data_IF_164968754471
#
_entry.id   IF_164968754471
#
_cell.length_a   1.000
_cell.length_b   1.000
_cell.length_c   1.000
_cell.angle_alpha   90.00
_cell.angle_beta   90.00
_cell.angle_gamma   90.00
#
_symmetry.space_group_name_H-M   'P 1'
#
loop_
_entity.id
_entity.type
_entity.pdbx_description
1 polymer ?
#
# COMPACT_ATOMS: atom_id res chain seq x y z
N UNK A 1 -10.12 -21.79 -0.47
CA UNK A 1 -9.12 -21.59 0.59
C UNK A 1 -8.53 -22.32 1.57
N UNK A 2 -8.56 -22.34 2.41
CA UNK A 2 -7.84 -23.33 3.26
C UNK A 2 -6.70 -22.39 4.26
N UNK A 3 -6.67 -21.04 3.88
CA UNK A 3 -5.87 -20.19 5.37
C UNK A 3 -6.43 -20.61 6.53
N UNK A 4 -5.60 -20.94 7.69
CA UNK A 4 -6.23 -20.92 9.23
C UNK A 4 -5.60 -20.03 9.29
N UNK A 5 -7.06 -18.94 10.47
CA UNK A 5 -6.32 -17.86 11.04
C UNK A 5 -6.39 -18.26 12.07
N UNK A 6 -5.40 -17.58 13.18
CA UNK A 6 -4.95 -17.52 14.69
C UNK A 6 -4.59 -16.99 15.44
N UNK A 7 -5.70 -16.32 16.30
CA UNK A 7 -5.32 -15.34 17.31
C UNK A 7 -4.31 -15.78 18.35
N UNK A 8 -3.12 -15.20 18.64
CA UNK A 8 -2.40 -15.26 19.37
C UNK A 8 -2.40 -14.71 20.75
N UNK A 9 -2.43 -15.28 21.67
CA UNK A 9 -2.31 -14.52 23.18
C UNK A 9 -1.92 -13.43 23.14
N UNK A 10 -2.11 -12.51 24.11
CA UNK A 10 -1.50 -11.51 24.40
C UNK A 10 -0.32 -11.22 24.99
N UNK A 11 0.60 -10.28 25.24
CA UNK A 11 1.88 -10.60 25.70
C UNK A 11 2.08 -11.04 27.02
N UNK A 12 1.44 -11.18 28.20
CA UNK A 12 1.72 -12.00 29.06
C UNK A 12 1.37 -13.15 29.43
N UNK A 13 1.02 -13.97 27.89
CA UNK A 13 1.05 -15.77 27.56
C UNK A 13 1.97 -15.73 26.46
N UNK A 14 2.92 -15.04 26.37
CA UNK A 14 4.21 -15.15 25.05
C UNK A 14 4.86 -16.74 25.00
N UNK A 15 4.53 -17.06 26.29
CA UNK A 15 5.09 -18.63 26.36
C UNK A 15 4.26 -19.63 25.68
N UNK A 16 3.01 -19.73 25.81
CA UNK A 16 2.06 -19.78 24.74
C UNK A 16 2.01 -19.89 23.27
N UNK A 17 2.45 -18.80 22.72
CA UNK A 17 2.71 -18.43 21.66
C UNK A 17 3.87 -19.33 21.11
N UNK A 18 5.07 -19.26 22.22
CA UNK A 18 6.21 -19.61 21.48
C UNK A 18 5.95 -21.54 21.68
N UNK A 19 5.40 -22.17 22.47
CA UNK A 19 4.67 -23.72 22.20
C UNK A 19 3.93 -23.42 21.54
N UNK A 20 3.04 -22.69 20.97
CA UNK A 20 2.17 -23.22 19.78
C UNK A 20 2.92 -22.98 18.23
N UNK A 21 4.09 -21.97 18.13
CA UNK A 21 4.99 -22.36 16.98
C UNK A 21 5.52 -22.75 16.64
N UNK A 22 6.32 -23.68 18.11
CA UNK A 22 7.29 -24.63 18.25
C UNK A 22 6.39 -25.70 17.71
N UNK A 23 5.29 -26.11 18.04
CA UNK A 23 4.97 -27.41 17.36
C UNK A 23 4.34 -27.48 16.06
N UNK A 24 4.49 -26.21 15.71
CA UNK A 24 3.84 -25.98 14.01
C UNK A 24 5.22 -26.06 13.08
N UNK A 25 6.22 -25.73 13.35
CA UNK A 25 7.46 -26.04 12.81
C UNK A 25 7.57 -25.36 11.54
N UNK A 26 6.97 -23.65 11.10
CA UNK A 26 7.00 -22.81 10.20
C UNK A 26 7.90 -23.54 9.25
N UNK A 27 8.35 -23.24 8.03
CA UNK A 27 9.63 -23.13 7.06
C UNK A 27 9.49 -21.41 6.86
N UNK A 28 8.41 -20.91 6.72
CA UNK A 28 8.34 -19.46 5.95
C UNK A 28 7.38 -18.66 7.32
N UNK A 29 8.24 -17.45 7.05
CA UNK A 29 7.62 -16.44 8.22
C UNK A 29 7.16 -15.53 7.35
N UNK A 30 6.07 -14.90 6.89
CA UNK A 30 5.71 -13.58 6.15
C UNK A 30 5.39 -12.57 7.10
N UNK A 31 5.66 -11.77 7.00
CA UNK A 31 5.46 -10.36 7.93
C UNK A 31 4.60 -9.14 6.85
N UNK A 32 3.69 -8.68 6.63
CA UNK A 32 3.54 -7.07 5.89
C UNK A 32 3.79 -6.00 6.73
N UNK A 33 4.73 -5.56 6.82
CA UNK A 33 5.47 -4.78 7.41
C UNK A 33 6.21 -5.75 8.65
N UNK A 34 6.61 -5.12 9.76
CA UNK A 34 7.04 -5.32 10.89
C UNK A 34 6.13 -4.70 11.62
N UNK A 35 5.03 -4.89 12.74
CA UNK A 35 5.00 -4.44 14.02
C UNK A 35 5.26 -5.06 15.16
N UNK A 36 5.58 -3.87 16.49
CA UNK A 36 6.06 -4.33 17.63
C UNK A 36 5.49 -6.21 18.27
N UNK A 37 4.43 -5.88 17.91
CA UNK A 37 3.82 -7.19 18.27
C UNK A 37 4.16 -8.02 16.94
N UNK A 38 4.59 -8.14 15.59
CA UNK A 38 5.01 -9.28 14.84
C UNK A 38 6.37 -9.46 15.46
N UNK A 39 6.80 -8.67 15.81
CA UNK A 39 8.52 -8.63 15.85
C UNK A 39 8.57 -9.55 17.03
N UNK A 40 7.81 -9.30 18.07
CA UNK A 40 7.73 -9.88 18.96
C UNK A 40 8.13 -11.41 19.12
N UNK A 41 6.48 -11.96 18.26
CA UNK A 41 6.16 -13.04 17.98
C UNK A 41 7.36 -14.06 16.99
N UNK A 42 7.72 -12.58 16.05
CA UNK A 42 8.67 -13.57 14.97
C UNK A 42 9.70 -14.03 15.89
N UNK A 43 10.49 -13.05 16.85
CA UNK A 43 11.97 -13.28 17.63
C UNK A 43 11.68 -14.41 18.37
N UNK A 44 10.69 -14.74 18.75
CA UNK A 44 10.41 -15.51 19.95
C UNK A 44 10.04 -16.97 19.30
N UNK A 45 9.95 -17.06 18.10
CA UNK A 45 9.56 -18.46 17.32
C UNK A 45 10.80 -19.34 16.96
N UNK A 46 11.21 -20.33 17.35
CA UNK A 46 12.00 -21.45 17.24
C UNK A 46 12.60 -21.61 16.26
N UNK A 47 14.03 -21.88 16.20
CA UNK A 47 14.78 -22.35 15.13
C UNK A 47 15.41 -21.05 14.81
N UNK A 48 16.54 -21.31 14.35
CA UNK A 48 17.66 -20.40 13.87
C UNK A 48 18.13 -19.37 12.76
N UNK A 49 17.71 -20.18 12.18
CA UNK A 49 17.80 -20.19 10.91
C UNK A 49 16.24 -19.97 10.14
N UNK A 50 15.45 -19.05 11.02
CA UNK A 50 13.73 -19.04 9.86
C UNK A 50 13.98 -18.23 9.26
N UNK A 51 13.89 -18.68 7.79
CA UNK A 51 13.00 -17.87 7.06
C UNK A 51 11.56 -16.82 6.63
N UNK A 52 12.49 -15.38 6.80
CA UNK A 52 11.21 -13.86 6.53
C UNK A 52 11.33 -13.45 5.18
N UNK A 53 9.98 -13.82 4.56
CA UNK A 53 9.88 -12.94 3.21
C UNK A 53 8.95 -11.48 4.44
N UNK A 54 9.73 -10.74 4.13
CA UNK A 54 8.81 -9.44 4.36
C UNK A 54 8.53 -8.65 3.11
N UNK A 55 7.33 -8.03 3.38
CA UNK A 55 6.89 -7.48 2.68
C UNK A 55 6.55 -6.02 3.12
N UNK A 56 7.30 -5.00 2.30
CA UNK A 56 7.49 -3.84 2.26
C UNK A 56 6.08 -3.11 1.66
N UNK A 57 5.30 -2.39 2.31
CA UNK A 57 3.86 -1.72 2.08
C UNK A 57 4.16 -0.33 2.27
N UNK A 58 4.49 0.37 3.58
CA UNK A 58 4.28 1.52 3.42
C UNK A 58 5.94 2.30 4.14
N UNK A 59 6.77 1.96 4.40
CA UNK A 59 8.25 2.37 4.81
C UNK A 59 8.32 3.96 5.09
N UNK A 60 8.43 4.58 6.14
CA UNK A 60 8.86 5.98 6.64
C UNK A 60 9.74 6.43 7.39
N UNK A 61 10.66 6.47 6.31
CA UNK A 61 11.95 7.34 7.08
C UNK A 61 11.97 8.61 7.42
N UNK A 62 13.07 9.20 7.91
CA UNK A 62 12.30 10.36 8.91
C UNK A 62 12.16 11.81 8.60
N UNK A 63 12.98 11.93 7.05
CA UNK A 63 12.16 12.55 5.61
C UNK A 63 10.70 12.52 5.27
N UNK A 64 10.15 11.64 5.39
CA UNK A 64 8.76 11.34 5.31
C UNK A 64 7.63 12.07 6.31
N UNK A 65 8.08 11.71 7.58
CA UNK A 65 7.55 12.39 8.53
C UNK A 65 7.94 14.03 8.85
N UNK A 66 8.98 14.59 8.59
CA UNK A 66 9.74 15.74 8.29
C UNK A 66 8.50 16.25 7.45
N UNK A 67 8.01 15.69 5.88
CA UNK A 67 7.35 16.47 4.92
C UNK A 67 5.64 16.45 5.68
N UNK A 68 5.39 15.10 6.28
CA UNK A 68 3.87 14.55 7.10
C UNK A 68 3.64 16.07 8.12
N UNK A 69 4.94 16.20 8.97
CA UNK A 69 4.83 16.91 9.94
C UNK A 69 4.71 18.39 9.27
N UNK A 70 4.51 18.71 8.01
CA UNK A 70 3.89 19.96 7.46
C UNK A 70 2.99 20.77 7.40
N UNK A 71 2.17 19.16 7.73
CA UNK A 71 0.37 19.59 8.00
C UNK A 71 0.57 20.65 9.57
N UNK A 72 -0.24 21.67 9.51
CA UNK A 72 -1.01 22.18 10.54
C UNK A 72 -1.91 22.03 10.99
N UNK A 73 -3.12 22.14 9.91
CA UNK A 73 -4.59 22.16 10.37
C UNK A 73 -5.22 21.06 11.35
N UNK A 74 -4.65 20.05 11.22
CA UNK A 74 -4.56 18.87 11.70
C UNK A 74 -3.74 17.69 11.81
N UNK A 75 -2.38 17.67 13.15
CA UNK A 75 -1.54 17.23 12.99
C UNK A 75 -1.76 15.71 12.89
N UNK A 76 -0.58 14.93 12.36
CA UNK A 76 -0.89 13.70 12.37
C UNK A 76 0.00 12.42 13.36
N UNK A 77 -0.08 11.88 14.26
CA UNK A 77 0.61 11.38 15.26
C UNK A 77 1.59 10.65 14.90
N UNK A 78 2.43 11.11 14.80
CA UNK A 78 4.22 10.35 14.75
C UNK A 78 4.19 9.51 15.16
N UNK A 79 4.46 7.83 14.81
CA UNK A 79 4.86 6.75 15.30
C UNK A 79 6.29 6.30 14.59
N UNK A 80 6.95 5.67 15.40
CA UNK A 80 8.47 5.48 15.06
C UNK A 80 8.90 4.22 16.21
N UNK A 81 9.24 3.37 15.41
CA UNK A 81 9.62 1.96 16.39
C UNK A 81 11.26 1.61 15.75
N UNK A 82 11.89 2.74 16.78
CA UNK A 82 13.41 1.91 16.63
C UNK A 82 13.60 0.50 16.67
N UNK A 83 13.25 0.04 18.05
CA UNK A 83 13.56 -1.58 18.07
C UNK A 83 13.29 -2.27 16.81
N UNK A 84 11.71 -2.25 15.98
CA UNK A 84 11.92 -3.16 14.60
C UNK A 84 12.95 -2.62 14.03
N UNK A 85 13.11 -1.72 13.52
CA UNK A 85 13.59 -1.31 12.31
C UNK A 85 15.13 -1.87 12.67
N UNK A 86 15.78 -1.67 14.14
CA UNK A 86 17.26 -2.05 14.29
C UNK A 86 17.31 -3.90 14.14
N UNK A 87 16.36 -4.45 15.11
CA UNK A 87 15.94 -5.98 14.21
C UNK A 87 15.81 -6.15 12.66
N UNK A 88 15.28 -5.49 12.23
CA UNK A 88 15.09 -5.82 10.06
C UNK A 88 16.93 -5.68 10.01
N UNK A 89 17.27 -4.53 10.20
CA UNK A 89 18.38 -4.72 9.88
C UNK A 89 19.56 -5.37 10.72
N UNK A 90 19.62 -5.67 11.64
CA UNK A 90 20.17 -7.25 12.06
C UNK A 90 20.11 -8.28 11.70
N UNK A 91 18.97 -8.45 11.52
CA UNK A 91 18.56 -10.01 10.68
C UNK A 91 18.68 -10.18 9.46
N UNK A 92 18.65 -8.94 8.43
CA UNK A 92 19.21 -8.59 7.07
C UNK A 92 20.46 -9.43 7.14
N UNK A 93 21.54 -9.09 7.94
CA UNK A 93 22.83 -9.43 7.40
C UNK A 93 23.03 -11.03 7.61
N UNK A 94 21.89 -11.55 8.60
CA UNK A 94 22.06 -13.05 8.59
C UNK A 94 21.73 -13.56 7.18
N UNK A 95 21.14 -13.05 6.11
CA UNK A 95 20.75 -13.60 5.05
C UNK A 95 19.36 -14.43 4.98
N UNK A 96 18.77 -14.25 5.96
CA UNK A 96 17.57 -14.97 6.33
C UNK A 96 16.51 -14.27 6.15
N UNK A 97 16.69 -13.02 5.61
CA UNK A 97 15.08 -12.27 5.17
C UNK A 97 15.16 -12.10 3.88
N UNK A 98 14.17 -12.13 3.31
CA UNK A 98 14.08 -11.87 1.62
C UNK A 98 13.08 -11.02 1.83
N UNK A 99 13.51 -9.73 1.51
CA UNK A 99 12.50 -8.49 0.94
C UNK A 99 11.61 -8.27 -0.54
N UNK A 100 10.23 -8.56 -0.36
CA UNK A 100 9.76 -8.29 -1.04
C UNK A 100 8.71 -6.85 -1.59
N UNK A 101 9.01 -5.63 -2.17
CA UNK A 101 8.21 -4.67 -2.48
C UNK A 101 6.61 -4.42 -3.03
N UNK A 102 5.70 -3.59 -2.76
CA UNK A 102 4.57 -3.71 -3.01
C UNK A 102 4.65 -2.63 -4.56
N UNK A 103 5.34 -1.73 -4.60
CA UNK A 103 5.89 -0.72 -5.16
C UNK A 103 7.69 -0.39 -5.51
N UNK A 104 8.28 0.19 -6.78
CA UNK A 104 9.37 0.24 -7.11
C UNK A 104 9.98 1.61 -6.43
N UNK A 105 8.83 2.24 -6.11
CA UNK A 105 9.30 3.47 -5.16
C UNK A 105 9.49 3.71 -3.73
N UNK A 106 9.18 2.44 -2.80
CA UNK A 106 9.31 2.14 -1.91
C UNK A 106 10.63 1.62 -1.34
N UNK A 107 11.45 0.99 -2.48
CA UNK A 107 12.48 0.56 -2.45
C UNK A 107 13.32 1.02 -1.63
N UNK A 108 14.03 2.32 -2.11
CA UNK A 108 15.04 3.50 -1.37
C UNK A 108 14.27 3.74 -0.05
N UNK A 109 12.95 4.02 0.23
CA UNK A 109 12.82 4.19 1.24
C UNK A 109 12.70 3.25 2.33
N UNK A 110 12.38 1.97 1.97
CA UNK A 110 12.68 1.27 2.78
C UNK A 110 14.44 0.62 2.85
N UNK A 111 15.27 0.64 1.96
CA UNK A 111 16.40 1.14 2.65
C UNK A 111 17.27 1.82 3.33
N UNK A 112 16.53 3.14 3.50
CA UNK A 112 16.72 4.16 3.69
C UNK A 112 16.38 3.83 5.80
N UNK A 113 15.25 3.30 5.70
CA UNK A 113 14.71 3.24 6.92
C UNK A 113 14.87 2.51 7.74
N UNK A 114 15.40 1.05 6.91
CA UNK A 114 15.90 -0.41 7.70
C UNK A 114 17.53 -0.12 7.70
N UNK A 115 17.82 1.02 6.94
CA UNK A 115 19.74 0.68 6.79
C UNK A 115 20.28 -0.33 6.45
N UNK A 116 19.77 -0.58 4.89
CA UNK A 116 20.11 -1.45 4.16
C UNK A 116 20.94 -1.25 3.32
N UNK A 117 21.89 -2.74 2.90
CA UNK A 117 23.25 -1.87 1.88
C UNK A 117 22.23 -1.73 0.74
N UNK A 118 22.67 -0.85 -0.23
CA UNK A 118 22.94 0.10 -1.28
C UNK A 118 22.28 -1.08 -2.47
N UNK A 119 22.66 -1.98 -2.45
CA UNK A 119 22.62 -3.60 -3.68
C UNK A 119 21.71 -4.38 -2.90
N UNK A 120 20.97 -4.50 -2.09
CA UNK A 120 20.11 -5.28 -1.00
C UNK A 120 18.87 -5.40 -2.46
N UNK A 121 18.61 -6.43 -2.85
CA UNK A 121 17.53 -6.77 -3.69
C UNK A 121 16.55 -7.13 -3.15
N UNK A 122 15.37 -6.27 -3.62
CA UNK A 122 13.85 -6.50 -3.12
C UNK A 122 13.22 -6.61 -4.33
N UNK A 123 12.37 -7.71 -4.40
CA UNK A 123 11.63 -8.18 -5.52
C UNK A 123 10.40 -7.63 -5.53
N UNK A 124 9.71 -7.45 -6.58
CA UNK A 124 8.97 -6.36 -6.87
C UNK A 124 7.75 -7.39 -6.59
N UNK A 125 6.50 -7.40 -5.86
CA UNK A 125 5.40 -7.88 -6.07
C UNK A 125 4.05 -7.16 -5.83
N UNK A 126 4.07 -6.86 -6.47
CA UNK A 126 2.59 -5.24 -6.65
C UNK A 126 1.40 -5.91 -5.79
N UNK A 127 0.59 -5.31 -5.00
CA UNK A 127 -0.45 -5.30 -4.80
C UNK A 127 -1.30 -5.64 -5.54
N UNK A 128 -2.61 -7.24 -5.34
CA UNK A 128 -3.48 -7.33 -5.96
C UNK A 128 -4.97 -6.64 -5.86
N UNK A 129 -5.53 -6.46 -6.37
CA UNK A 129 -7.02 -6.41 -6.52
C UNK A 129 -7.90 -7.56 -7.21
N UNK A 130 -9.33 -7.44 -7.00
CA UNK A 130 -10.08 -7.89 -7.54
C UNK A 130 -10.95 -6.98 -9.02
N UNK A 131 -10.44 -7.37 -9.94
CA UNK A 131 -11.06 -6.64 -11.44
C UNK A 131 -12.36 -7.19 -11.47
N UNK A 132 -13.32 -6.32 -12.00
CA UNK A 132 -14.39 -6.95 -12.63
C UNK A 132 -14.09 -7.16 -14.15
N UNK A 133 -14.11 -8.73 -14.31
CA UNK A 133 -13.76 -9.06 -15.92
C UNK A 133 -15.05 -8.56 -16.86
N UNK A 134 -16.39 -8.31 -16.36
CA UNK A 134 -17.34 -8.12 -17.05
C UNK A 134 -17.66 -6.97 -17.22
N UNK A 135 -16.88 -5.61 -16.84
CA UNK A 135 -16.86 -4.17 -16.55
C UNK A 135 -16.17 -4.25 -18.05
N UNK A 136 -16.93 -3.12 -19.24
CA UNK A 136 -16.45 -3.29 -20.48
C UNK A 136 -16.92 -1.63 -20.51
N UNK A 137 -16.17 -0.96 -20.71
CA UNK A 137 -15.50 0.61 -20.80
C UNK A 137 -16.22 1.41 -22.00
N UNK A 138 -16.56 0.59 -22.85
CA UNK A 138 -17.05 1.03 -24.23
C UNK A 138 -18.39 1.23 -24.05
N UNK A 139 -18.99 0.59 -23.25
CA UNK A 139 -20.77 0.19 -22.79
C UNK A 139 -21.42 1.29 -21.88
N UNK A 140 -19.66 1.15 -21.03
CA UNK A 140 -20.15 2.27 -19.50
C UNK A 140 -20.35 3.74 -20.35
N UNK A 141 -20.98 4.56 -19.33
CA UNK A 141 -21.06 6.47 -19.40
C UNK A 141 -21.04 6.70 -18.23
N UNK A 142 -19.76 7.36 -18.51
CA UNK A 142 -18.96 8.13 -17.32
C UNK A 142 -20.19 8.96 -16.56
N UNK A 143 -20.07 9.43 -15.34
CA UNK A 143 -20.96 10.77 -14.72
C UNK A 143 -19.47 12.13 -14.95
N UNK A 144 -19.72 13.53 -14.79
CA UNK A 144 -18.85 14.33 -14.05
C UNK A 144 -18.56 14.29 -12.82
N UNK A 145 -18.77 12.71 -11.97
CA UNK A 145 -18.41 12.83 -10.84
C UNK A 145 -16.93 12.69 -10.75
N UNK A 146 -16.45 13.75 -9.26
CA UNK A 146 -15.12 13.35 -8.72
C UNK A 146 -15.11 12.92 -7.68
N UNK A 147 -14.30 11.35 -7.38
CA UNK A 147 -14.41 11.12 -5.96
C UNK A 147 -13.09 11.51 -5.17
N UNK A 148 -13.51 11.24 -3.95
CA UNK A 148 -12.66 11.16 -3.05
C UNK A 148 -12.49 9.47 -2.27
N UNK A 149 -11.83 8.94 -2.48
CA UNK A 149 -11.59 7.35 -1.55
C UNK A 149 -10.31 7.24 -0.61
N UNK A 150 -10.71 7.22 0.61
CA UNK A 150 -9.66 6.83 1.66
C UNK A 150 -10.59 7.29 3.08
N UNK A 151 -9.56 6.87 4.28
CA UNK A 151 -9.85 7.00 5.57
C UNK A 151 -10.12 8.98 5.44
N UNK A 152 -10.90 9.36 6.73
CA UNK A 152 -10.76 10.49 6.65
C UNK A 152 -9.94 11.21 7.84
N UNK A 153 -8.44 11.37 7.55
CA UNK A 153 -7.27 11.08 8.10
C UNK A 153 -6.47 12.36 7.88
N UNK A 154 -5.64 12.93 9.28
CA UNK A 154 -4.73 13.98 8.48
C UNK A 154 -3.74 13.94 6.95
N UNK A 155 -3.22 13.07 6.92
CA UNK A 155 -2.04 12.55 5.93
C UNK A 155 -3.41 12.63 4.47
N UNK A 156 -4.38 12.61 4.94
CA UNK A 156 -5.75 12.27 3.69
C UNK A 156 -5.91 13.82 3.19
N UNK A 157 -5.41 14.92 3.74
CA UNK A 157 -6.20 16.35 3.76
C UNK A 157 -7.42 16.13 3.06
N UNK A 158 -8.76 15.52 3.74
CA UNK A 158 -10.24 15.94 3.05
C UNK A 158 -10.49 17.28 3.21
N UNK A 159 -9.83 18.15 3.88
CA UNK A 159 -10.63 19.44 3.15
C UNK A 159 -10.00 20.00 2.63
N UNK A 160 -8.66 19.73 1.78
CA UNK A 160 -8.38 20.01 0.61
C UNK A 160 -9.23 19.94 -0.65
N UNK A 161 -9.74 18.79 -0.69
CA UNK A 161 -10.39 17.92 -1.94
C UNK A 161 -11.95 18.76 -1.43
N UNK A 162 -12.68 19.15 -0.37
CA UNK A 162 -13.58 19.85 0.33
C UNK A 162 -13.63 21.48 -0.59
N UNK A 163 -12.32 21.94 -0.21
CA UNK A 163 -11.76 23.06 -0.91
C UNK A 163 -11.77 22.88 -2.18
N UNK A 164 -11.89 22.01 -2.86
CA UNK A 164 -11.74 22.12 -4.25
C UNK A 164 -13.21 22.08 -5.15
N UNK A 165 -13.72 21.08 -4.25
CA UNK A 165 -15.31 20.95 -4.73
C UNK A 165 -16.30 22.21 -4.65
N UNK A 166 -15.74 23.46 -3.58
CA UNK A 166 -16.57 24.45 -3.37
C UNK A 166 -15.83 25.88 -4.42
N UNK A 167 -14.64 25.33 -4.72
CA UNK A 167 -14.09 26.45 -6.09
C UNK A 167 -14.51 25.49 -7.22
N UNK A 168 -15.33 24.44 -7.58
CA UNK A 168 -16.00 24.20 -8.72
C UNK A 168 -17.70 23.51 -8.70
N UNK A 169 -18.08 24.40 -8.37
CA UNK A 169 -19.75 24.69 -7.97
C UNK A 169 -20.61 23.34 -9.44
N UNK A 170 -19.76 23.56 -10.86
CA UNK A 170 -19.98 22.97 -11.94
C UNK A 170 -20.33 21.20 -12.07
N UNK A 171 -19.75 21.19 -10.67
CA UNK A 171 -19.21 19.31 -10.97
C UNK A 171 -19.77 18.49 -9.74
N UNK A 172 -19.63 17.46 -9.65
CA UNK A 172 -19.97 16.58 -8.25
C UNK A 172 -19.49 16.19 -7.09
N UNK A 173 -18.75 16.37 -6.46
CA UNK A 173 -18.07 15.87 -5.39
C UNK A 173 -18.55 14.71 -4.89
N UNK A 174 -18.00 13.36 -4.29
CA UNK A 174 -17.93 12.68 -3.40
C UNK A 174 -17.31 11.91 -2.72
N UNK A 175 -17.37 12.49 -0.96
CA UNK A 175 -16.29 11.76 -0.77
C UNK A 175 -16.66 10.10 0.46
N UNK A 176 -16.05 9.29 0.07
CA UNK A 176 -16.05 7.65 0.16
C UNK A 176 -15.17 7.51 0.96
N UNK A 177 -15.72 7.58 2.24
CA UNK A 177 -14.55 7.28 3.88
C UNK A 177 -15.25 7.70 5.21
N UNK A 178 -14.61 7.20 6.41
CA UNK A 178 -14.92 7.95 7.43
C UNK A 178 -14.09 8.10 7.93
N UNK A 179 -13.31 9.15 9.47
CA UNK A 179 -12.76 9.06 10.17
C UNK A 179 -12.52 7.82 10.89
N UNK A 180 -11.12 7.28 11.38
CA UNK A 180 -11.00 6.03 12.53
C UNK A 180 -10.23 6.44 13.69
N UNK A 181 -9.06 7.02 13.35
CA UNK A 181 -8.54 8.05 14.23
C UNK A 181 -8.32 8.91 14.26
N UNK A 182 -8.64 9.57 15.84
CA UNK A 182 -8.93 11.20 16.31
C UNK A 182 -10.26 11.54 15.33
N UNK A 183 -11.50 10.52 15.85
CA UNK A 183 -12.77 10.62 14.92
C UNK A 183 -13.04 12.06 15.36
N UNK A 184 -13.28 12.26 16.59
CA UNK A 184 -14.16 13.40 17.21
C UNK A 184 -12.90 15.13 16.10
N UNK A 185 -11.79 14.89 16.31
CA UNK A 185 -11.00 15.87 15.71
C UNK A 185 -11.60 15.96 14.07
N UNK A 186 -11.09 14.86 13.60
CA UNK A 186 -11.31 14.48 11.91
C UNK A 186 -12.63 15.46 11.29
N UNK A 187 -13.68 14.77 12.26
CA UNK A 187 -14.99 15.12 11.78
C UNK A 187 -15.51 16.63 12.00
N UNK A 188 -14.83 17.32 13.27
CA UNK A 188 -15.05 18.81 13.47
C UNK A 188 -14.60 19.45 12.93
N UNK A 189 -13.15 19.31 12.02
CA UNK A 189 -12.60 19.82 10.80
C UNK A 189 -13.45 19.83 9.63
N UNK A 190 -14.33 18.54 9.60
CA UNK A 190 -14.51 18.62 8.22
C UNK A 190 -16.22 18.88 8.43
N UNK A 191 -16.87 19.19 9.29
CA UNK A 191 -17.91 19.87 9.64
C UNK A 191 -18.18 20.94 9.25
N UNK A 192 -17.07 21.76 9.05
CA UNK A 192 -16.82 23.17 8.76
C UNK A 192 -17.54 23.05 6.91
N UNK A 193 -17.66 22.11 6.43
CA UNK A 193 -17.61 21.70 4.57
C UNK A 193 -18.92 21.22 4.22
N UNK A 194 -19.93 20.68 5.85
CA UNK A 194 -21.19 20.29 5.33
C UNK A 194 -22.06 21.31 4.61
N UNK A 195 -21.58 22.48 4.73
CA UNK A 195 -23.03 22.76 3.78
C UNK A 195 -22.62 23.17 2.40
N UNK A 196 -21.55 22.83 1.77
CA UNK A 196 -20.81 22.81 0.07
C UNK A 196 -22.26 22.09 -0.76
N UNK A 197 -22.75 22.93 -1.68
CA UNK A 197 -23.98 22.12 -1.82
C UNK A 197 -23.77 20.72 -2.84
N UNK A 198 -22.50 20.69 -3.77
CA UNK A 198 -22.19 19.78 -4.46
C UNK A 198 -20.99 19.02 -4.10
N UNK A 199 -20.72 19.00 -2.32
CA UNK A 199 -19.81 17.86 -2.23
C UNK A 199 -21.10 17.17 -0.75
N UNK A 200 -20.67 15.66 -1.29
CA UNK A 200 -21.63 14.68 -0.99
C UNK A 200 -20.49 14.30 0.16
N UNK A 201 -20.37 13.75 1.29
CA UNK A 201 -20.56 13.02 2.48
C UNK A 201 -20.93 11.51 2.37
N UNK A 202 -20.69 10.39 1.96
CA UNK A 202 -21.02 9.53 1.42
C UNK A 202 -20.87 8.24 2.42
N UNK A 203 -19.59 8.53 3.37
CA UNK A 203 -19.05 7.46 4.31
C UNK A 203 -18.25 6.48 4.20
N UNK A 204 -18.37 5.69 4.64
CA UNK A 204 -17.69 3.99 4.47
C UNK A 204 -18.61 3.65 3.66
N UNK A 205 -17.77 3.17 2.55
CA UNK A 205 -18.75 2.22 1.32
C UNK A 205 -17.49 1.16 0.95
N UNK A 206 -17.74 -0.31 0.27
CA UNK A 206 -17.60 -1.48 0.32
C UNK A 206 -18.46 -2.49 -0.78
N UNK A 207 -17.45 -3.17 -0.77
CA UNK A 207 -18.51 -4.42 -2.41
C UNK A 207 -19.02 -3.07 -3.31
N UNK A 208 -20.11 -3.79 -3.56
CA UNK A 208 -20.82 -3.27 -5.19
C UNK A 208 -21.16 -1.73 -5.38
N UNK A 209 -21.33 -1.36 -4.10
CA UNK A 209 -22.26 0.20 -3.67
C UNK A 209 -20.44 1.14 -4.13
N UNK A 210 -19.72 0.45 -3.79
CA UNK A 210 -18.30 1.12 -3.86
C UNK A 210 -17.79 1.03 -5.38
N UNK A 211 -17.74 -0.22 -5.81
CA UNK A 211 -17.69 -0.57 -7.22
C UNK A 211 -18.62 0.21 -8.30
N UNK A 212 -19.59 0.73 -8.15
CA UNK A 212 -20.77 0.72 -8.67
C UNK A 212 -20.19 2.62 -8.79
N UNK A 213 -20.08 3.40 -7.66
CA UNK A 213 -19.13 4.77 -7.91
C UNK A 213 -17.65 4.78 -8.60
N UNK A 214 -16.94 4.14 -8.54
CA UNK A 214 -15.88 4.10 -9.17
C UNK A 214 -16.34 4.34 -10.71
N UNK A 215 -17.20 2.97 -11.28
CA UNK A 215 -17.64 2.91 -12.75
C UNK A 215 -18.34 4.17 -12.95
N UNK A 216 -18.97 4.94 -12.05
CA UNK A 216 -19.53 5.96 -12.61
C UNK A 216 -18.66 6.75 -12.66
N UNK A 217 -17.63 7.33 -11.83
CA UNK A 217 -16.83 8.57 -11.57
C UNK A 217 -15.53 8.57 -13.34
N UNK A 218 -15.55 10.04 -13.28
CA UNK A 218 -14.11 9.89 -14.45
C UNK A 218 -13.17 9.97 -13.90
N UNK A 219 -13.39 10.80 -12.52
CA UNK A 219 -11.95 11.15 -11.62
C UNK A 219 -11.95 10.50 -10.45
N UNK A 220 -10.77 10.49 -9.86
CA UNK A 220 -10.38 10.18 -8.51
C UNK A 220 -9.00 11.18 -8.22
N UNK A 221 -9.49 12.16 -7.03
CA UNK A 221 -8.71 12.95 -6.60
C UNK A 221 -8.15 12.78 -4.86
N UNK A 222 -6.96 12.64 -5.33
CA UNK A 222 -6.24 11.98 -4.04
C UNK A 222 -5.20 13.27 -3.45
N UNK A 223 -5.46 13.60 -2.74
CA UNK A 223 -4.77 14.87 -1.36
C UNK A 223 -4.15 14.62 -1.30
N UNK A 224 -3.94 13.59 -0.70
CA UNK A 224 -2.89 13.07 0.42
C UNK A 224 -1.58 13.75 0.45
N UNK A 225 -0.89 13.92 1.59
CA UNK A 225 0.53 14.10 1.97
C UNK A 225 1.21 13.51 1.61
N UNK A 226 1.28 11.89 2.10
CA UNK A 226 2.22 10.95 2.10
C UNK A 226 0.98 9.50 1.24
N UNK A 227 1.86 8.67 0.51
CA UNK A 227 0.99 7.82 0.10
C UNK A 227 2.39 6.48 -0.03
N UNK A 228 1.59 5.47 -0.04
CA UNK A 228 3.04 4.03 -0.48
C UNK A 228 2.56 4.33 -2.20
N UNK A 229 1.83 3.30 -2.09
CA UNK A 229 0.87 2.38 -3.35
C UNK A 229 -0.51 2.58 -3.01
N UNK A 230 -1.02 3.39 -3.15
CA UNK A 230 -3.09 3.42 -3.13
C UNK A 230 -3.90 2.26 -3.24
N UNK A 231 -4.56 1.65 -2.57
CA UNK A 231 -5.23 0.31 -3.20
C UNK A 231 -6.39 1.36 -4.00
N UNK A 232 -6.82 2.64 -3.47
CA UNK A 232 -7.80 3.42 -4.23
C UNK A 232 -7.42 3.88 -5.54
N UNK A 233 -6.03 3.44 -5.79
CA UNK A 233 -5.68 3.99 -7.49
C UNK A 233 -5.60 2.82 -8.34
N UNK A 234 -5.58 2.09 -7.71
CA UNK A 234 -6.08 0.52 -8.29
C UNK A 234 -7.20 0.58 -8.97
N UNK A 235 -7.73 0.68 -7.75
CA UNK A 235 -9.39 0.61 -8.17
C UNK A 235 -9.96 1.42 -8.77
N UNK A 236 -9.77 2.37 -8.64
CA UNK A 236 -10.05 3.63 -9.74
C UNK A 236 -9.46 3.24 -10.96
N UNK A 237 -8.53 3.27 -11.08
CA UNK A 237 -8.08 2.85 -12.30
C UNK A 237 -8.10 1.22 -13.01
N UNK A 238 -8.53 0.66 -12.35
CA UNK A 238 -9.41 -0.95 -12.89
C UNK A 238 -10.87 -0.55 -13.52
N UNK A 239 -11.65 0.26 -13.36
CA UNK A 239 -12.91 0.89 -13.79
C UNK A 239 -12.59 2.28 -14.56
N UNK A 240 -11.25 2.62 -14.94
CA UNK A 240 -11.13 3.74 -16.21
C UNK A 240 -11.09 5.26 -15.41
N UNK A 241 -11.52 5.06 -14.13
CA UNK A 241 -11.24 6.18 -13.29
C UNK A 241 -10.16 6.77 -13.15
N UNK A 242 -9.45 8.23 -13.26
CA UNK A 242 -8.46 8.55 -14.04
C UNK A 242 -7.78 9.69 -12.64
N UNK A 243 -6.51 9.54 -12.56
CA UNK A 243 -5.95 9.86 -11.26
C UNK A 243 -6.18 11.59 -11.47
N UNK A 244 -6.42 12.34 -10.31
CA UNK A 244 -5.49 14.13 -10.59
C UNK A 244 -5.07 13.85 -8.67
N UNK A 245 -3.61 13.80 -8.82
CA UNK A 245 -3.11 14.12 -7.36
C UNK A 245 -1.27 14.31 -7.28
N UNK A 246 -1.28 14.73 -5.84
CA UNK A 246 -0.10 15.70 -5.41
C UNK A 246 1.24 14.21 -5.48
N UNK A 247 0.52 12.83 -4.79
CA UNK A 247 1.56 11.85 -4.94
C UNK A 247 1.53 11.05 -6.46
N UNK A 248 2.60 10.21 -6.84
CA UNK A 248 2.64 9.59 -8.01
C UNK A 248 3.76 8.19 -8.40
N UNK A 249 3.14 7.61 -7.05
CA UNK A 249 3.83 6.31 -6.86
C UNK A 249 4.23 5.40 -7.90
N UNK A 250 5.03 4.90 -8.35
CA UNK A 250 5.57 4.21 -9.78
C UNK A 250 5.05 5.27 -10.94
N UNK A 251 5.14 6.40 -11.14
CA UNK A 251 4.58 7.14 -12.03
C UNK A 251 2.85 7.04 -12.37
N UNK A 252 2.12 6.03 -11.85
CA UNK A 252 0.87 5.84 -11.92
C UNK A 252 -0.18 7.51 -12.19
N UNK A 253 -0.05 8.23 -11.41
CA UNK A 253 -0.88 9.53 -11.35
C UNK A 253 -0.20 10.53 -12.70
N UNK A 254 1.43 10.20 -13.18
CA UNK A 254 1.82 10.82 -14.33
C UNK A 254 1.35 9.86 -15.58
N UNK A 255 1.07 8.60 -15.79
CA UNK A 255 0.51 7.99 -16.39
C UNK A 255 -0.83 8.07 -17.05
N UNK A 256 -1.56 8.33 -16.08
CA UNK A 256 -3.10 7.30 -15.98
C UNK A 256 -3.76 9.13 -15.22
N UNK A 257 -3.40 9.81 -15.56
CA UNK A 257 -4.27 11.42 -14.96
C UNK A 257 -3.28 12.18 -15.34
N UNK A 258 -3.35 13.37 -13.91
CA UNK A 258 -2.42 14.33 -14.32
C UNK A 258 -1.68 14.82 -12.52
N UNK A 259 -0.29 14.39 -12.27
CA UNK A 259 0.59 14.70 -11.24
C UNK A 259 0.94 16.17 -11.14
N UNK A 260 -0.08 16.77 -10.13
CA UNK A 260 0.16 18.08 -9.65
C UNK A 260 1.69 18.55 -9.41
N UNK A 261 2.56 17.32 -9.15
CA UNK A 261 3.39 18.07 -8.22
C UNK A 261 3.06 18.06 -6.60
N UNK A 262 4.61 17.73 -6.40
CA UNK A 262 4.90 17.52 -4.87
C UNK A 262 3.95 18.62 -3.86
N UNK A 263 3.00 18.21 -3.17
CA UNK A 263 2.16 19.59 -2.09
C UNK A 263 2.61 19.02 -0.47
N UNK A 264 2.74 19.97 -0.10
CA UNK A 264 3.56 20.15 1.27
C UNK A 264 2.49 20.83 2.00
N UNK A 265 2.33 21.12 3.65
CA UNK A 265 1.57 21.66 4.47
C UNK A 265 -0.38 21.21 4.19
N UNK A 266 -0.82 22.49 4.52
CA UNK A 266 -2.48 21.75 4.55
C UNK A 266 -2.60 21.67 2.95
N UNK A 267 -1.81 22.33 2.26
CA UNK A 267 -2.20 22.47 0.30
C UNK A 267 -3.05 23.23 0.04
N UNK A 268 -3.70 24.11 0.56
CA UNK A 268 -4.71 25.40 0.62
C UNK A 268 -3.92 26.66 -0.76
N UNK A 269 -2.45 26.91 -0.43
CA UNK A 269 -2.21 27.34 -1.92
C UNK A 269 -1.98 27.03 -2.91
N UNK A 270 -1.74 25.38 -3.03
CA UNK A 270 -1.65 24.57 -4.28
C UNK A 270 -3.19 24.19 -4.96
N UNK A 271 -4.03 24.90 -4.45
CA UNK A 271 -5.27 24.06 -4.74
C UNK A 271 -5.75 24.58 -6.38
N UNK A 272 -5.27 25.58 -6.99
CA UNK A 272 -5.25 26.09 -8.75
C UNK A 272 -5.02 25.40 -9.04
N UNK A 273 -3.51 23.95 -9.00
CA UNK A 273 -3.01 23.28 -10.24
C UNK A 273 -3.96 21.92 -9.42
N UNK A 274 -5.08 21.82 -8.29
CA UNK A 274 -5.89 20.29 -8.73
C UNK A 274 -7.16 20.81 -9.63
N UNK A 275 -7.56 22.03 -9.48
CA UNK A 275 -8.51 22.94 -10.92
C UNK A 275 -8.01 22.39 -11.74
N UNK A 276 -6.55 22.95 -12.06
CA UNK A 276 -6.35 23.15 -13.35
C UNK A 276 -6.01 21.21 -13.99
N UNK A 277 -5.73 20.61 -13.35
CA UNK A 277 -5.68 19.29 -13.48
C UNK A 277 -7.06 18.39 -13.64
N UNK A 278 -8.26 18.84 -12.81
CA UNK A 278 -9.30 18.29 -13.12
C UNK A 278 -9.81 18.61 -14.51
N UNK A 279 -10.06 20.02 -14.80
CA UNK A 279 -10.71 20.67 -16.26
C UNK A 279 -9.82 20.06 -17.40
N UNK A 280 -8.10 20.13 -17.28
CA UNK A 280 -7.53 19.68 -18.32
C UNK A 280 -8.30 18.00 -18.54
N UNK A 281 -8.34 17.53 -17.67
CA UNK A 281 -8.90 15.99 -18.03
C UNK A 281 -10.37 15.80 -18.47
N UNK A 282 -11.56 16.53 -17.73
CA UNK A 282 -12.86 16.60 -18.30
C UNK A 282 -13.09 17.55 -19.20
N UNK A 283 -12.51 18.71 -19.65
CA UNK A 283 -12.51 18.88 -21.00
C UNK A 283 -11.97 18.52 -22.24
N UNK A 284 -11.39 17.33 -22.14
CA UNK A 284 -10.56 16.39 -22.72
C UNK A 284 -10.95 15.19 -22.76
N UNK A 285 -12.37 14.23 -23.82
CA UNK A 285 -12.80 13.53 -23.95
C UNK A 285 -11.88 12.13 -24.35
N UNK A 286 -11.41 12.42 -25.70
CA UNK A 286 -10.73 11.91 -26.41
C UNK A 286 -9.23 11.12 -25.41
N UNK A 287 -8.79 12.25 -24.47
CA UNK A 287 -7.57 12.09 -24.12
C UNK A 287 -8.20 10.92 -23.08
N UNK A 288 -9.16 11.51 -22.28
CA UNK A 288 -9.51 10.67 -21.21
C UNK A 288 -9.77 9.05 -21.82
N UNK A 289 -10.84 9.19 -22.39
CA UNK A 289 -11.13 7.89 -22.71
C UNK A 289 -9.93 6.84 -23.22
N UNK A 290 -8.60 7.32 -24.00
CA UNK A 290 -7.44 6.47 -24.24
C UNK A 290 -6.92 6.03 -23.05
N UNK A 291 -6.49 7.31 -21.64
CA UNK A 291 -6.04 6.90 -20.62
C UNK A 291 -6.60 5.99 -19.65
N UNK A 292 -7.91 5.77 -19.81
CA UNK A 292 -8.35 5.09 -19.38
C UNK A 292 -8.50 3.74 -19.74
N UNK A 293 -8.54 3.37 -21.41
CA UNK A 293 -8.33 2.31 -21.64
C UNK A 293 -7.02 1.31 -21.42
N UNK A 294 -5.94 2.50 -21.32
CA UNK A 294 -4.30 1.99 -21.12
C UNK A 294 -4.70 1.68 -19.56
N UNK A 295 -5.14 2.41 -19.01
CA UNK A 295 -5.27 2.08 -17.23
C UNK A 295 -5.70 0.78 -16.61
N UNK A 296 -6.59 0.25 -17.43
CA UNK A 296 -7.74 -0.71 -17.32
C UNK A 296 -6.54 -1.93 -17.63
N UNK A 297 -5.85 -1.72 -18.91
CA UNK A 297 -5.43 -2.94 -19.06
C UNK A 297 -4.05 -2.53 -18.84
N UNK A 298 -3.45 -1.79 -18.20
CA UNK A 298 -2.05 -2.09 -16.74
C UNK A 298 -2.38 -2.84 -15.47
N UNK A 299 -3.46 -2.25 -15.16
CA UNK A 299 -4.26 -2.81 -14.46
C UNK A 299 -4.52 -4.22 -14.16
N UNK A 300 -5.02 -5.09 -15.05
CA UNK A 300 -5.28 -6.04 -15.53
C UNK A 300 -4.14 -7.18 -15.81
N UNK A 301 -3.08 -6.29 -16.20
CA UNK A 301 -1.66 -6.97 -16.61
C UNK A 301 -0.79 -7.21 -15.58
N UNK A 302 -0.98 -6.03 -14.46
CA UNK A 302 0.03 -6.20 -13.42
C UNK A 302 -0.58 -6.65 -12.03
N UNK A 303 -1.82 -6.17 -11.68
CA UNK A 303 -2.57 -5.87 -10.32
C UNK A 303 -3.79 -7.02 -10.27
N UNK A 304 -3.07 -7.79 -11.34
CA UNK A 304 -4.61 -9.22 -11.45
C UNK A 304 -4.39 -10.19 -10.22
N UNK A 305 -5.59 -10.59 -9.67
CA UNK A 305 -5.07 -11.75 -8.09
C UNK A 305 -4.60 -12.27 -8.41
N UNK A 306 -4.97 -13.50 -9.43
CA UNK A 306 -4.02 -14.75 -9.80
C UNK A 306 -3.16 -14.78 -9.99
N UNK A 307 -2.02 -13.63 -10.50
CA UNK A 307 -0.99 -13.26 -11.52
C UNK A 307 -0.16 -13.46 -9.83
N UNK A 308 -0.83 -12.37 -9.07
CA UNK A 308 -0.46 -12.16 -7.34
C UNK A 308 -0.11 -13.70 -6.60
N UNK A 309 -1.37 -14.44 -7.09
CA UNK A 309 -0.94 -15.51 -6.30
C UNK A 309 0.03 -16.67 -6.93
N UNK A 310 0.83 -16.93 -8.29
CA UNK A 310 1.49 -17.60 -8.94
C UNK A 310 2.76 -16.60 -8.56
N UNK A 311 3.00 -15.42 -8.50
CA UNK A 311 4.00 -14.91 -8.03
C UNK A 311 4.08 -14.97 -6.29
N UNK A 312 3.68 -14.51 -5.58
CA UNK A 312 3.82 -14.86 -4.14
C UNK A 312 4.12 -16.15 -4.23
N UNK A 313 3.58 -17.47 -4.85
CA UNK A 313 4.07 -18.81 -4.67
C UNK A 313 5.14 -19.42 -5.00
N UNK A 314 5.56 -18.82 -5.52
CA UNK A 314 7.04 -18.66 -6.72
C UNK A 314 7.79 -18.62 -5.07
N UNK A 315 7.73 -17.26 -4.67
CA UNK A 315 9.04 -16.85 -4.18
C UNK A 315 8.59 -17.91 -2.57
N UNK A 316 7.70 -18.18 -2.31
CA UNK A 316 7.52 -19.03 -0.88
C UNK A 316 8.26 -20.44 -1.58
N UNK A 317 8.21 -20.98 -2.62
CA UNK A 317 8.88 -21.98 -2.86
C UNK A 317 10.57 -21.91 -2.84
N UNK A 318 10.89 -21.02 -3.72
CA UNK A 318 12.11 -20.65 -3.63
C UNK A 318 12.52 -20.48 -2.49
N UNK A 319 12.11 -19.93 -1.22
CA UNK A 319 12.89 -19.69 0.09
C UNK A 319 12.73 -20.97 0.71
N UNK A 320 11.48 -22.03 0.54
CA UNK A 320 11.73 -23.32 0.71
C UNK A 320 12.92 -24.48 0.77
N UNK A 321 13.25 -24.41 -0.93
CA UNK A 321 14.37 -25.03 -1.34
C UNK A 321 15.71 -24.62 -1.22
N UNK A 322 15.72 -23.42 -0.43
CA UNK A 322 17.12 -22.57 0.16
C UNK A 322 17.22 -23.19 1.75
N UNK A 323 16.38 -23.10 2.21
CA UNK A 323 16.35 -23.79 3.42
C UNK A 323 16.22 -25.46 3.90
N UNK A 324 16.25 -25.90 2.67
CA UNK A 324 16.57 -27.77 2.80
C UNK A 324 17.85 -27.94 2.37
N UNK A 325 18.57 -26.80 1.20
CA UNK A 325 19.92 -27.53 1.04
C UNK A 325 20.99 -27.08 2.32
N UNK A 326 20.29 -26.21 3.01
CA UNK A 326 21.44 -25.61 4.53
C UNK A 326 21.49 -26.78 5.36
N UNK A 327 20.26 -27.62 5.03
CA UNK A 327 20.00 -29.05 6.11
C UNK A 327 20.96 -30.15 5.42
N UNK A 328 21.75 -30.32 4.31
CA UNK A 328 22.32 -31.66 3.63
C UNK A 328 23.49 -31.56 3.89
N UNK A 329 24.00 -32.15 5.18
CA UNK A 329 25.73 -31.95 5.16
C UNK A 329 25.87 -32.69 4.17
N UNK A 330 27.15 -32.47 3.67
CA UNK A 330 27.85 -32.76 2.72
C UNK A 330 28.42 -34.45 3.07
N UNK A 331 28.15 -34.88 2.55
CA UNK A 331 28.29 -36.41 3.09
C UNK A 331 30.05 -36.74 2.30
N UNK A 332 30.97 -36.06 2.83
CA UNK A 332 32.44 -36.05 2.10
C UNK A 332 32.45 -37.31 2.75
N UNK A 333 32.14 -39.14 2.41
CA UNK A 333 33.02 -39.79 2.56
C UNK A 333 34.73 -40.09 2.19
N UNK A 334 34.87 -39.24 3.64
CA UNK A 334 36.82 -40.11 3.16
C UNK A 334 37.07 -41.45 3.80
N UNK A 335 37.09 -41.94 2.06
CA UNK A 335 37.54 -43.15 2.23
C UNK A 335 38.92 -43.11 3.08
N UNK A 336 39.19 -44.03 4.34
CA UNK A 336 40.78 -44.32 4.49
C UNK A 336 41.61 -45.62 3.57
N UNK A 337 42.34 -45.27 3.44
CA UNK A 337 43.04 -46.17 2.21
C UNK A 337 43.51 -47.54 3.43
N UNK A 338 43.18 -48.77 3.25
CA UNK A 338 43.72 -49.80 3.77
C UNK A 338 45.17 -50.08 3.45
N UNK A 339 45.32 -50.09 4.50
CA UNK A 339 47.24 -50.42 4.27
C UNK A 339 47.09 -51.91 4.48
N UNK A 340 47.58 -52.64 2.83
CA UNK A 340 48.13 -54.53 3.43
C UNK A 340 49.30 -54.36 4.00
N UNK A 341 49.08 -55.36 5.09
CA UNK A 341 50.79 -55.96 4.96
C UNK A 341 50.14 -57.35 4.86
#
# INVERSE_FOLDING_TARGET
>A
DGIKVYKLAARAFDFINYLFLKKKQYDVFLSIEMTTHSYRIFSKAPGKNKKLLFWIQDPRPTYEWDEINTVKLFPEPCYWDQQVYDFVHQYAKTGNIHFISQARCLDQKAKDLYRLPADTEIQYLPNPIEIDENFDPDYHQKQDNILFLGRIESVKRGWLFAEIARAMPQYQFYMLGQAHRQADENNAVMAKYQDIPNLHFVGHVEGERKNQLLKDAKLLVNTSIHEALPVSFLEALSYGTLLVSCQNPDELTSRFGIYTGKVLGDGFDKLPLFIEGIEQLLQNEAKRQTLAKEAIAYIKKVHHLDKFKQDMSKEIRALKSQSRQVQSPHATGSAWPRTVQ
#
